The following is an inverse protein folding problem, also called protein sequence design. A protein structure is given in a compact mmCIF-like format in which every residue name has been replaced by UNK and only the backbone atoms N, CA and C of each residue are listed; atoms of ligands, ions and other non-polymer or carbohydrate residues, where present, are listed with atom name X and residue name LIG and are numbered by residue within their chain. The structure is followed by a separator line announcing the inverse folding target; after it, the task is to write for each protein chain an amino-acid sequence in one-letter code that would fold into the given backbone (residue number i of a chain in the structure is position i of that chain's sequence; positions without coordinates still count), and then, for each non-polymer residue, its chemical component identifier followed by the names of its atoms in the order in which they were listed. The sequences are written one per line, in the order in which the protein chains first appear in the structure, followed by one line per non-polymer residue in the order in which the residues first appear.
data_IF_951514503757
#
_entry.id   IF_951514503757
#
_cell.length_a   1.000
_cell.length_b   1.000
_cell.length_c   1.000
_cell.angle_alpha   90.00
_cell.angle_beta   90.00
_cell.angle_gamma   90.00
#
_symmetry.space_group_name_H-M   'P 1'
#
loop_
_entity.id
_entity.type
_entity.pdbx_description
1 polymer ?
#
# COMPACT_ATOMS: atom_id res chain seq x y z
N UNK A 1 -3.89 13.14 0.68
CA UNK A 1 -3.65 12.11 -0.25
C UNK A 1 -3.17 12.97 -1.23
N UNK A 2 -1.90 12.25 -2.14
CA UNK A 2 -1.11 12.96 -3.44
C UNK A 2 -1.21 11.72 -4.16
N UNK A 3 -1.75 11.52 -5.44
CA UNK A 3 -1.74 10.63 -6.33
C UNK A 3 -0.44 10.90 -7.65
N UNK A 4 0.66 10.77 -7.63
CA UNK A 4 1.62 11.00 -8.86
C UNK A 4 1.60 9.75 -10.14
N UNK A 5 0.98 10.28 -10.86
CA UNK A 5 1.53 9.60 -11.95
C UNK A 5 2.55 9.61 -12.99
N UNK A 6 2.88 8.91 -13.09
CA UNK A 6 4.23 8.76 -14.00
C UNK A 6 4.56 7.98 -15.75
N UNK A 7 4.53 7.99 -16.96
CA UNK A 7 4.64 7.57 -17.68
C UNK A 7 5.27 6.08 -17.93
N UNK A 8 5.80 6.01 -17.36
CA UNK A 8 6.33 4.32 -16.94
C UNK A 8 6.95 3.87 -15.31
N UNK A 9 6.88 2.98 -15.23
CA UNK A 9 7.81 1.63 -14.47
C UNK A 9 8.83 2.43 -13.48
N UNK A 10 9.34 3.27 -14.56
CA UNK A 10 11.05 3.10 -14.66
C UNK A 10 10.60 4.51 -13.78
N UNK A 11 9.97 5.42 -14.23
CA UNK A 11 9.52 6.82 -13.61
C UNK A 11 9.17 6.76 -12.96
N UNK A 12 8.18 6.00 -12.33
CA UNK A 12 7.56 5.57 -11.14
C UNK A 12 8.73 5.76 -10.21
N UNK A 13 9.28 4.61 -10.54
CA UNK A 13 10.63 3.99 -9.74
C UNK A 13 11.46 4.47 -9.33
N UNK A 14 11.96 5.93 -10.12
CA UNK A 14 12.56 7.01 -9.93
C UNK A 14 12.42 7.93 -9.60
N UNK A 15 10.97 7.73 -9.35
CA UNK A 15 10.40 9.37 -8.91
C UNK A 15 10.50 8.51 -7.38
N UNK A 16 10.25 7.80 -6.56
CA UNK A 16 10.07 7.24 -5.32
C UNK A 16 11.49 6.81 -4.91
N UNK A 17 12.48 6.31 -5.54
CA UNK A 17 13.57 6.59 -4.76
C UNK A 17 14.40 8.00 -4.38
N UNK A 18 13.96 8.68 -5.20
CA UNK A 18 14.55 10.23 -4.82
C UNK A 18 13.91 10.47 -4.11
N UNK A 19 12.28 10.32 -3.59
CA UNK A 19 11.91 10.95 -2.60
C UNK A 19 12.73 10.70 -1.37
N UNK A 20 12.34 8.95 -1.43
CA UNK A 20 12.88 8.54 -0.33
C UNK A 20 14.44 9.61 0.15
N UNK A 21 15.24 9.00 -0.95
CA UNK A 21 16.68 9.81 -0.75
C UNK A 21 16.37 11.79 0.05
N UNK A 22 15.41 12.47 -0.84
CA UNK A 22 15.50 13.78 -0.21
C UNK A 22 14.57 13.41 1.62
N UNK A 23 13.78 12.63 1.90
CA UNK A 23 13.47 12.78 2.87
C UNK A 23 14.23 12.22 3.96
N UNK A 24 15.23 10.97 3.94
CA UNK A 24 16.26 10.86 4.48
C UNK A 24 17.38 11.92 4.56
N UNK A 25 17.61 12.63 3.78
CA UNK A 25 18.97 14.19 4.16
C UNK A 25 18.27 14.94 4.59
N UNK A 26 16.97 15.29 4.11
CA UNK A 26 16.06 15.89 5.26
C UNK A 26 15.71 16.15 6.46
N UNK A 27 16.03 14.69 6.90
CA UNK A 27 16.20 14.40 8.38
C UNK A 27 17.25 14.32 8.53
N UNK A 28 18.25 14.13 7.90
CA UNK A 28 20.10 14.06 8.14
C UNK A 28 20.05 13.15 9.35
N UNK A 29 20.20 11.84 9.64
CA UNK A 29 20.08 11.32 10.24
C UNK A 29 21.26 11.36 11.09
N UNK A 30 21.69 10.49 12.26
CA UNK A 30 22.48 10.10 12.94
C UNK A 30 22.62 8.67 14.00
N UNK A 31 23.67 8.29 14.36
CA UNK A 31 23.67 7.44 15.39
C UNK A 31 22.45 7.41 16.46
N UNK A 32 22.03 8.46 17.25
CA UNK A 32 21.53 8.73 17.97
C UNK A 32 19.82 9.13 17.72
N UNK A 33 19.86 9.82 16.49
CA UNK A 33 18.54 9.70 15.60
C UNK A 33 19.09 9.33 14.48
N UNK A 34 18.04 7.97 13.84
CA UNK A 34 18.33 7.12 12.59
C UNK A 34 16.89 7.42 12.09
N UNK A 35 16.78 7.55 10.88
CA UNK A 35 16.03 7.62 10.29
C UNK A 35 15.23 6.11 10.05
N UNK A 36 13.75 6.25 10.26
CA UNK A 36 13.79 4.57 10.58
C UNK A 36 12.58 4.35 8.91
N UNK A 37 12.88 3.30 8.10
CA UNK A 37 12.19 2.96 6.94
C UNK A 37 11.63 1.53 6.30
N UNK A 38 10.09 1.84 6.31
CA UNK A 38 9.41 0.54 6.22
C UNK A 38 9.49 -0.30 5.09
N UNK A 39 9.85 -1.19 4.28
CA UNK A 39 10.18 -1.98 3.21
C UNK A 39 9.19 -2.81 2.78
N UNK A 40 8.78 -3.05 1.74
CA UNK A 40 8.16 -4.17 1.28
C UNK A 40 9.00 -5.36 0.28
N UNK A 41 8.40 -6.48 -0.47
CA UNK A 41 9.18 -7.06 -0.94
C UNK A 41 8.36 -6.97 -2.42
N UNK A 42 8.56 -8.25 -3.17
CA UNK A 42 7.61 -8.27 -4.64
C UNK A 42 8.49 -7.71 -5.59
N UNK A 43 7.62 -7.33 -6.59
CA UNK A 43 8.27 -7.14 -7.81
C UNK A 43 7.91 -5.25 -7.92
N UNK A 44 7.27 -4.42 -7.91
CA UNK A 44 6.95 -3.61 -8.01
C UNK A 44 8.32 -2.64 -7.05
N UNK A 45 8.48 -3.39 -5.50
CA UNK A 45 9.51 -1.88 -5.37
C UNK A 45 10.92 -2.03 -5.96
N UNK A 46 11.40 -3.64 -6.59
CA UNK A 46 12.62 -3.57 -7.30
C UNK A 46 13.26 -2.45 -7.96
N UNK A 47 12.26 -1.85 -9.07
CA UNK A 47 12.92 -0.28 -9.83
C UNK A 47 13.12 0.28 -8.66
N UNK A 48 12.79 0.79 -7.53
CA UNK A 48 13.07 1.50 -6.63
C UNK A 48 14.85 1.16 -5.68
N UNK A 49 14.38 -0.24 -5.42
CA UNK A 49 15.58 -0.67 -5.12
C UNK A 49 16.99 -0.57 -6.19
N UNK A 50 16.91 -0.34 -7.36
CA UNK A 50 17.74 -0.79 -7.84
C UNK A 50 18.10 1.19 -8.08
N UNK A 51 17.21 1.93 -8.05
CA UNK A 51 17.60 2.95 -8.17
C UNK A 51 18.30 3.85 -7.15
N UNK A 52 17.93 3.18 -5.86
CA UNK A 52 18.88 3.46 -4.08
C UNK A 52 20.09 2.94 -4.74
N UNK A 53 20.00 1.99 -4.76
CA UNK A 53 21.67 1.16 -4.94
C UNK A 53 22.27 2.23 -5.83
N UNK A 54 21.87 2.11 -6.86
CA UNK A 54 22.77 3.30 -8.05
C UNK A 54 23.19 4.61 -7.50
N UNK A 55 21.96 5.35 -6.38
CA UNK A 55 22.90 6.70 -5.84
C UNK A 55 23.17 6.35 -4.81
N UNK A 56 23.19 5.26 -3.93
CA UNK A 56 24.68 4.58 -2.77
C UNK A 56 25.41 4.74 -3.39
N UNK A 57 26.19 3.89 -4.47
CA UNK A 57 27.24 3.67 -4.98
C UNK A 57 27.77 4.91 -6.09
N UNK A 58 26.55 5.69 -6.39
CA UNK A 58 27.05 7.10 -6.40
C UNK A 58 27.70 8.17 -5.47
N UNK A 59 27.70 8.04 -4.20
CA UNK A 59 27.54 8.78 -2.89
C UNK A 59 27.29 9.42 -2.92
N UNK A 60 25.24 9.73 -3.50
CA UNK A 60 24.60 10.37 -3.47
C UNK A 60 23.83 10.55 -2.12
N UNK A 61 23.78 9.02 -1.33
CA UNK A 61 22.86 8.66 -1.01
C UNK A 61 23.98 7.67 0.35
N UNK A 62 23.51 7.53 2.45
CA UNK A 62 24.11 6.79 2.84
C UNK A 62 22.74 6.54 3.85
N UNK A 63 23.23 5.14 4.10
CA UNK A 63 22.33 4.12 4.93
C UNK A 63 22.77 3.50 6.10
N UNK A 64 23.40 4.02 6.22
CA UNK A 64 24.92 3.92 7.79
C UNK A 64 23.59 4.22 9.13
N UNK A 65 23.38 4.79 8.96
CA UNK A 65 22.21 5.54 10.29
C UNK A 65 20.14 5.75 9.66
N UNK A 66 20.36 4.26 9.32
CA UNK A 66 19.00 3.98 8.55
C UNK A 66 18.52 2.71 9.51
N UNK A 67 17.51 2.71 10.12
CA UNK A 67 17.11 1.63 10.43
C UNK A 67 15.80 1.27 9.39
N UNK A 68 15.68 -0.29 9.33
CA UNK A 68 14.43 -0.82 8.62
C UNK A 68 13.58 -1.99 8.67
N UNK A 69 12.30 -1.67 8.55
CA UNK A 69 11.57 -2.58 8.84
C UNK A 69 10.78 -3.39 8.41
N UNK A 70 10.81 -4.83 7.52
CA UNK A 70 10.15 -4.87 6.34
C UNK A 70 8.58 -5.19 7.10
N UNK A 71 7.69 -5.36 5.98
CA UNK A 71 5.96 -6.21 6.26
C UNK A 71 6.31 -7.44 6.34
N UNK A 72 6.75 -8.63 6.22
CA UNK A 72 6.34 -9.68 6.09
C UNK A 72 7.72 -10.53 5.82
N UNK A 73 7.13 -11.79 6.37
CA UNK A 73 7.98 -13.32 5.90
C UNK A 73 6.68 -14.55 6.21
N UNK A 74 7.82 -15.50 5.11
CA UNK A 74 6.98 -16.90 5.57
C UNK A 74 7.26 -17.64 6.57
N UNK A 75 5.91 -17.99 7.14
CA UNK A 75 6.37 -18.61 8.46
C UNK A 75 6.48 -20.44 7.85
N UNK A 76 7.91 -20.70 8.29
CA UNK A 76 8.34 -22.12 7.85
C UNK A 76 9.39 -22.46 6.93
N UNK A 77 9.74 -20.70 6.39
CA UNK A 77 10.38 -21.11 4.79
C UNK A 77 11.95 -21.10 5.65
N UNK A 78 12.95 -21.98 5.42
CA UNK A 78 14.23 -21.54 5.37
C UNK A 78 14.68 -20.43 5.39
N UNK A 79 15.34 -19.40 6.76
CA UNK A 79 15.99 -18.42 6.24
C UNK A 79 16.85 -18.27 4.78
N UNK A 80 17.57 -18.80 4.29
CA UNK A 80 18.54 -18.54 3.43
C UNK A 80 17.76 -19.18 1.96
N UNK A 81 16.53 -19.57 2.14
CA UNK A 81 15.99 -20.25 0.82
C UNK A 81 15.66 -19.06 0.14
N UNK A 82 16.13 -19.52 -1.15
CA UNK A 82 15.90 -17.87 -2.19
C UNK A 82 14.54 -17.05 -2.16
N UNK A 83 14.03 -17.96 -2.18
CA UNK A 83 12.32 -16.72 -1.97
C UNK A 83 12.24 -16.66 -0.86
N UNK A 84 12.79 -16.95 -0.05
CA UNK A 84 12.15 -16.27 1.66
C UNK A 84 12.52 -14.65 1.32
N UNK A 85 11.35 -13.95 1.63
CA UNK A 85 11.53 -12.02 2.03
C UNK A 85 13.08 -11.65 2.60
N UNK A 86 13.68 -12.77 3.65
CA UNK A 86 14.91 -12.22 3.72
C UNK A 86 16.49 -12.30 2.70
N UNK A 87 15.90 -13.24 2.03
CA UNK A 87 16.84 -13.38 1.03
C UNK A 87 16.70 -12.46 -0.05
N UNK A 88 15.58 -12.44 -0.67
CA UNK A 88 14.98 -11.02 -1.31
C UNK A 88 15.90 -9.65 -1.09
N UNK A 89 16.05 -9.20 0.10
CA UNK A 89 16.08 -8.01 0.35
C UNK A 89 17.74 -8.07 0.88
N UNK A 90 18.40 -9.26 1.05
CA UNK A 90 19.80 -9.10 0.90
C UNK A 90 20.27 -8.97 -0.26
N UNK A 91 19.55 -10.00 -1.32
CA UNK A 91 19.84 -10.01 -2.96
C UNK A 91 19.35 -8.81 -3.57
N UNK A 92 18.55 -7.74 -3.65
CA UNK A 92 18.09 -6.61 -4.14
C UNK A 92 18.50 -5.69 -3.35
N UNK A 93 18.88 -5.46 -2.09
CA UNK A 93 18.89 -4.37 -1.17
C UNK A 93 20.09 -3.94 -0.48
N UNK A 94 19.96 -4.98 0.56
CA UNK A 94 21.01 -4.91 1.88
C UNK A 94 22.45 -5.06 1.70
N UNK A 95 22.87 -5.92 0.44
CA UNK A 95 24.49 -6.26 0.68
C UNK A 95 24.79 -5.50 -0.38
N UNK A 96 24.12 -4.63 -1.24
CA UNK A 96 24.64 -3.43 -2.07
C UNK A 96 24.61 -1.89 -1.87
N UNK A 97 24.35 -1.70 -0.28
CA UNK A 97 24.15 -0.49 0.63
C UNK A 97 25.19 -0.43 1.66
N UNK A 98 25.37 0.67 2.63
CA UNK A 98 26.28 0.73 3.90
C UNK A 98 25.35 0.47 4.78
N UNK A 99 24.13 0.08 5.09
CA UNK A 99 22.96 -0.44 6.18
C UNK A 99 23.59 -1.14 7.08
N UNK A 100 24.13 -1.17 8.47
CA UNK A 100 24.69 -2.20 9.35
C UNK A 100 23.52 -3.16 9.93
N UNK A 101 24.08 -4.29 9.80
CA UNK A 101 23.08 -5.21 10.12
C UNK A 101 22.06 -5.67 10.89
N UNK A 102 22.74 -4.75 12.21
CA UNK A 102 21.99 -4.43 13.23
C UNK A 102 20.69 -3.80 13.58
N UNK A 103 20.69 -2.64 12.07
CA UNK A 103 19.54 -1.86 11.91
C UNK A 103 18.45 -2.67 10.70
N UNK A 104 18.38 -3.79 10.65
CA UNK A 104 17.75 -4.64 9.65
C UNK A 104 16.86 -5.34 10.57
N UNK A 105 15.94 -5.48 10.48
CA UNK A 105 14.91 -5.79 10.96
C UNK A 105 13.71 -6.46 9.94
N UNK A 106 13.63 -7.95 10.10
CA UNK A 106 12.83 -8.83 9.02
C UNK A 106 12.14 -9.47 10.34
N UNK A 107 10.47 -9.91 10.15
CA UNK A 107 9.86 -10.93 11.06
C UNK A 107 11.14 -12.35 10.42
N UNK A 108 10.56 -12.73 12.00
CA UNK A 108 11.22 -14.36 12.14
C UNK A 108 10.31 -15.59 11.60
N UNK A 109 9.82 -16.12 10.68
CA UNK A 109 8.64 -16.63 10.51
C UNK A 109 9.90 -18.52 10.56
N UNK A 110 10.64 -18.50 11.23
CA UNK A 110 10.63 -19.88 12.25
C UNK A 110 11.12 -19.45 14.01
N UNK A 111 10.32 -18.62 14.55
CA UNK A 111 10.64 -18.06 15.95
C UNK A 111 10.06 -19.28 16.25
N UNK A 112 10.06 -19.97 17.30
CA UNK A 112 9.42 -21.13 18.35
C UNK A 112 8.39 -20.24 18.62
N UNK A 113 8.12 -19.11 19.07
CA UNK A 113 6.74 -18.50 19.49
C UNK A 113 6.67 -17.65 18.46
N UNK A 114 5.55 -17.24 17.42
CA UNK A 114 5.37 -16.61 16.43
C UNK A 114 4.72 -15.26 17.12
N UNK A 115 3.30 -16.04 17.96
CA UNK A 115 2.98 -14.31 18.52
C UNK A 115 3.80 -13.38 19.35
N UNK A 116 4.68 -14.21 19.92
CA UNK A 116 5.37 -13.40 21.02
C UNK A 116 6.50 -12.36 19.97
N UNK A 117 7.13 -13.32 18.83
CA UNK A 117 7.96 -12.38 17.22
C UNK A 117 6.82 -11.25 16.80
N UNK A 118 6.16 -11.27 16.75
CA UNK A 118 4.94 -10.45 16.67
C UNK A 118 4.90 -8.77 16.90
N UNK A 119 4.70 -9.39 18.53
CA UNK A 119 5.01 -8.33 19.91
C UNK A 119 6.17 -7.72 19.76
N UNK A 120 7.35 -8.76 19.79
CA UNK A 120 8.39 -7.96 20.18
C UNK A 120 8.72 -6.89 18.97
N UNK A 121 8.28 -7.35 17.79
CA UNK A 121 8.33 -6.54 16.22
C UNK A 121 7.92 -5.13 16.75
N UNK A 122 6.64 -5.31 17.30
CA UNK A 122 5.87 -3.86 17.47
C UNK A 122 6.53 -3.02 18.47
N UNK A 123 7.37 -3.78 19.46
CA UNK A 123 8.00 -2.89 20.79
C UNK A 123 9.25 -2.35 20.20
N UNK A 124 9.98 -3.14 19.15
CA UNK A 124 11.26 -2.83 17.98
C UNK A 124 10.57 -1.57 17.50
N UNK A 125 9.48 -1.07 16.91
CA UNK A 125 9.20 -0.46 15.85
C UNK A 125 9.11 1.00 17.03
N UNK A 126 8.41 0.56 18.15
CA UNK A 126 8.36 1.37 19.19
C UNK A 126 9.43 2.25 19.66
N UNK A 127 10.50 1.23 20.10
CA UNK A 127 11.88 1.41 20.61
C UNK A 127 12.10 2.55 19.95
N UNK A 128 12.57 2.48 18.82
CA UNK A 128 13.13 3.44 17.74
C UNK A 128 12.10 4.86 17.30
N UNK A 129 11.29 4.87 17.86
CA UNK A 129 10.00 6.35 18.19
C UNK A 129 9.26 6.05 16.57
N UNK A 130 8.94 4.80 16.02
CA UNK A 130 7.94 4.96 15.21
C UNK A 130 8.88 4.55 13.37
N UNK A 131 8.10 4.54 12.26
CA UNK A 131 8.45 4.49 11.02
C UNK A 131 8.21 5.86 10.86
N UNK A 132 9.67 6.45 9.75
CA UNK A 132 9.67 7.92 9.48
C UNK A 132 8.64 7.66 8.13
N UNK A 133 9.13 6.89 7.27
CA UNK A 133 8.60 6.60 5.77
C UNK A 133 8.45 5.17 5.63
N UNK A 134 7.22 4.72 5.52
CA UNK A 134 7.21 3.50 4.84
C UNK A 134 6.53 3.18 3.46
N UNK A 135 7.22 2.46 2.60
CA UNK A 135 7.28 2.29 1.49
C UNK A 135 6.07 1.18 1.34
N UNK A 136 5.49 0.90 0.74
CA UNK A 136 4.17 -0.16 0.16
C UNK A 136 3.81 -0.28 -1.37
N UNK A 137 4.02 -1.84 -1.52
CA UNK A 137 3.17 -2.18 -2.82
C UNK A 137 1.56 -2.43 -2.35
N UNK A 138 0.93 -2.84 -3.20
CA UNK A 138 -0.57 -3.55 -3.09
C UNK A 138 -0.30 -4.53 -4.26
N UNK A 139 -1.76 -5.63 -3.37
CA UNK A 139 -2.19 -6.90 -3.97
C UNK A 139 -3.18 -6.55 -5.23
N UNK A 140 -3.48 -7.58 -5.90
CA UNK A 140 -4.39 -7.20 -7.21
C UNK A 140 -5.82 -7.09 -6.95
N UNK A 141 -5.70 -7.69 -5.47
CA UNK A 141 -7.20 -8.03 -4.78
C UNK A 141 -7.49 -6.53 -4.01
N UNK A 142 -6.17 -5.70 -3.79
CA UNK A 142 -6.06 -4.19 -2.70
C UNK A 142 -5.08 -4.45 -1.73
N UNK A 143 -4.69 -6.06 -1.15
CA UNK A 143 -4.31 -5.77 0.20
C UNK A 143 -2.74 -4.92 0.63
N UNK A 144 -2.77 -4.92 1.38
CA UNK A 144 -1.16 -4.13 1.51
C UNK A 144 -0.39 -5.43 2.79
N UNK A 145 1.24 -5.23 2.42
CA UNK A 145 1.54 -6.36 3.36
C UNK A 145 0.69 -7.93 2.82
N UNK A 146 0.54 -8.59 3.54
CA UNK A 146 -0.42 -9.94 3.46
C UNK A 146 -1.34 -9.64 4.46
N UNK A 147 -2.20 -8.25 4.43
CA UNK A 147 -3.57 -7.71 5.08
C UNK A 147 -4.46 -8.00 3.94
N UNK A 148 -4.61 -9.04 3.80
CA UNK A 148 -5.54 -9.97 2.57
C UNK A 148 -7.29 -9.34 2.82
N UNK A 149 -8.36 -9.29 1.84
CA UNK A 149 -9.62 -8.78 1.83
C UNK A 149 -9.85 -9.80 3.18
N UNK A 150 -10.74 -8.56 4.04
CA UNK A 150 -11.64 -9.10 5.64
C UNK A 150 -10.67 -8.68 6.50
N UNK A 151 -9.16 -8.52 6.30
CA UNK A 151 -8.41 -8.01 7.48
C UNK A 151 -9.05 -6.74 8.30
N UNK A 152 -9.00 -6.12 9.72
CA UNK A 152 -9.19 -5.74 10.32
C UNK A 152 -8.59 -4.35 9.94
N UNK A 153 -8.98 -3.45 10.11
CA UNK A 153 -8.09 -2.07 9.38
C UNK A 153 -7.85 -1.35 10.56
N UNK A 154 -7.75 -1.76 11.88
CA UNK A 154 -7.12 -2.06 13.21
C UNK A 154 -5.96 -3.03 13.44
N UNK A 155 -5.93 -3.65 12.63
CA UNK A 155 -5.03 -4.67 13.01
C UNK A 155 -3.35 -4.72 13.33
N UNK A 156 -2.96 -5.56 13.81
CA UNK A 156 -1.46 -5.30 14.45
C UNK A 156 -0.46 -6.27 13.61
N UNK A 157 0.58 -6.47 13.75
CA UNK A 157 1.40 -7.29 13.55
C UNK A 157 0.75 -8.87 13.96
N UNK A 158 1.18 -9.42 13.26
CA UNK A 158 0.00 -11.23 13.34
C UNK A 158 0.25 -12.06 12.34
N UNK A 159 0.83 -13.69 13.04
CA UNK A 159 0.65 -14.48 11.98
C UNK A 159 -0.91 -14.40 10.72
N UNK A 160 -0.88 -14.96 9.79
CA UNK A 160 -2.07 -14.57 8.86
C UNK A 160 -1.85 -15.81 7.79
N UNK A 161 -2.72 -16.46 7.81
CA UNK A 161 -2.80 -17.70 6.60
C UNK A 161 -3.38 -16.96 5.41
N UNK A 162 -2.66 -17.49 4.33
CA UNK A 162 -2.75 -16.65 3.06
C UNK A 162 -3.73 -17.47 2.48
N UNK A 163 -4.56 -16.62 1.54
CA UNK A 163 -5.36 -16.84 0.62
C UNK A 163 -4.90 -18.00 -0.43
N UNK A 164 -5.79 -18.53 -1.07
CA UNK A 164 -5.57 -18.93 -2.22
C UNK A 164 -5.17 -18.41 -3.40
N UNK A 165 -5.67 -17.48 -3.73
CA UNK A 165 -5.42 -16.54 -4.75
C UNK A 165 -4.09 -15.99 -4.40
N UNK A 166 -3.67 -15.74 -3.37
CA UNK A 166 -2.03 -15.02 -3.03
C UNK A 166 -1.32 -16.38 -3.51
N UNK A 167 -1.47 -17.71 -2.66
CA UNK A 167 -1.44 -19.20 -3.07
C UNK A 167 -0.79 -18.97 -4.89
N UNK A 168 -1.76 -19.12 -5.30
CA UNK A 168 -1.69 -18.66 -6.29
C UNK A 168 -0.65 -18.07 -7.20
N UNK A 169 -1.08 -16.79 -6.98
CA UNK A 169 -0.11 -15.96 -7.60
C UNK A 169 1.27 -15.78 -6.92
N UNK A 170 1.56 -16.25 -5.99
CA UNK A 170 3.32 -16.32 -5.78
C UNK A 170 3.88 -17.80 -5.84
N UNK A 171 2.75 -18.57 -6.59
CA UNK A 171 3.50 -19.82 -6.81
C UNK A 171 4.50 -19.79 -8.20
N UNK A 172 4.07 -19.03 -8.98
CA UNK A 172 5.48 -18.13 -9.87
C UNK A 172 7.35 -18.15 -9.41
N UNK A 173 7.26 -17.72 -7.88
CA UNK A 173 8.37 -17.82 -7.43
C UNK A 173 8.78 -19.11 -7.32
N UNK A 174 8.04 -19.86 -6.75
CA UNK A 174 8.36 -21.54 -6.41
C UNK A 174 7.47 -22.22 -7.85
N UNK A 175 8.43 -22.67 -8.57
CA UNK A 175 8.47 -23.02 -9.34
C UNK A 175 7.74 -23.25 -10.36
N UNK A 176 6.09 -22.54 -9.67
CA UNK A 176 4.47 -22.42 -10.26
C UNK A 176 4.13 -23.53 -9.79
N UNK A 177 4.95 -24.49 -8.74
CA UNK A 177 4.05 -25.36 -7.46
C UNK A 177 3.45 -24.72 -6.22
N UNK A 178 1.71 -24.79 -6.25
CA UNK A 178 1.05 -24.34 -5.55
C UNK A 178 1.83 -24.70 -3.79
N UNK A 179 2.14 -26.29 -3.97
CA UNK A 179 2.27 -27.08 -2.46
C UNK A 179 3.92 -26.22 -1.95
N UNK A 180 4.50 -25.97 -2.86
CA UNK A 180 5.37 -25.29 -2.48
C UNK A 180 5.71 -23.99 -1.67
N UNK A 181 4.54 -23.24 -2.01
CA UNK A 181 4.46 -21.96 -1.62
C UNK A 181 3.75 -22.31 0.13
N UNK A 182 4.44 -21.26 0.94
CA UNK A 182 3.98 -21.57 2.56
C UNK A 182 3.06 -21.17 2.94
N UNK A 183 2.09 -22.04 3.43
CA UNK A 183 0.97 -21.72 3.83
C UNK A 183 0.56 -19.95 4.74
N UNK A 184 1.30 -20.08 5.37
CA UNK A 184 1.31 -19.10 6.94
C UNK A 184 2.39 -17.77 6.33
N UNK A 185 2.33 -16.30 7.18
CA UNK A 185 3.10 -15.40 6.66
C UNK A 185 2.68 -14.66 8.43
N UNK A 186 3.78 -14.02 8.97
CA UNK A 186 4.10 -13.16 9.46
C UNK A 186 3.75 -11.47 8.97
N UNK A 187 2.85 -10.83 9.68
CA UNK A 187 3.13 -9.09 8.54
C UNK A 187 2.49 -8.40 9.66
N UNK A 188 3.49 -7.15 9.44
CA UNK A 188 2.36 -5.94 9.57
C UNK A 188 1.11 -5.59 9.63
N UNK A 189 0.79 -5.50 10.48
CA UNK A 189 -1.00 -5.01 10.31
C UNK A 189 -1.44 -3.59 9.58
N UNK A 190 -2.66 -3.70 9.39
CA UNK A 190 -2.48 -2.24 8.40
C UNK A 190 -3.13 -1.16 9.71
N UNK A 191 -3.00 -1.30 10.98
CA UNK A 191 -2.54 -0.12 12.05
C UNK A 191 -1.15 0.30 11.81
N UNK A 192 -0.12 -1.02 11.79
CA UNK A 192 0.79 -0.86 12.05
C UNK A 192 1.70 -0.05 11.04
N UNK A 193 1.27 -0.04 9.42
CA UNK A 193 1.22 0.90 8.53
C UNK A 193 0.84 2.38 8.82
N UNK A 194 -0.33 2.79 8.82
CA UNK A 194 -1.09 3.64 9.41
C UNK A 194 -0.60 4.49 10.77
N UNK A 195 0.46 4.10 11.24
CA UNK A 195 1.02 4.71 12.31
C UNK A 195 2.36 5.23 11.73
N UNK A 196 2.94 5.32 10.90
CA UNK A 196 4.37 5.66 9.79
C UNK A 196 3.44 7.19 10.01
N UNK A 197 4.91 7.99 9.77
CA UNK A 197 4.55 9.26 9.76
C UNK A 197 4.06 9.66 8.25
N UNK A 198 5.08 8.73 7.17
CA UNK A 198 4.27 9.03 5.84
C UNK A 198 4.22 7.41 4.95
N UNK A 199 3.49 7.63 4.34
CA UNK A 199 3.13 6.14 3.40
C UNK A 199 3.10 6.66 2.25
N UNK A 200 3.86 5.79 1.15
CA UNK A 200 4.22 6.11 0.38
C UNK A 200 4.12 4.81 -0.35
N UNK A 201 3.01 4.32 -1.42
CA UNK A 201 2.32 3.57 -2.16
C UNK A 201 2.99 3.23 -3.97
N UNK A 202 3.71 2.07 -4.17
CA UNK A 202 4.26 2.47 -5.34
C UNK A 202 3.20 1.35 -5.99
N UNK A 203 2.59 1.46 -7.02
CA UNK A 203 1.44 0.40 -7.78
C UNK A 203 1.45 0.44 -9.31
N UNK A 204 2.29 -0.63 -9.61
CA UNK A 204 2.40 -0.59 -11.48
C UNK A 204 1.96 -1.69 -11.97
N UNK A 205 1.66 -1.30 -13.49
CA UNK A 205 1.19 -2.09 -14.07
C UNK A 205 -0.85 -2.33 -14.82
N UNK A 206 -1.25 -2.46 -15.65
CA UNK A 206 -2.17 -2.79 -15.83
C UNK A 206 -3.59 -3.77 -14.69
N UNK A 207 -2.64 -4.80 -14.01
CA UNK A 207 -3.11 -5.79 -13.32
C UNK A 207 -3.67 -5.34 -12.30
N UNK A 208 -3.17 -3.88 -11.63
CA UNK A 208 -3.51 -3.26 -10.21
C UNK A 208 -4.17 -1.98 -10.24
N UNK A 209 -4.67 -2.05 -11.28
CA UNK A 209 -5.83 -0.83 -12.22
C UNK A 209 -7.24 -0.72 -11.09
N UNK A 210 -7.84 -2.16 -11.36
CA UNK A 210 -9.32 -2.30 -10.75
C UNK A 210 -8.71 -1.89 -8.83
N UNK A 211 -7.84 -2.66 -8.54
CA UNK A 211 -7.45 -2.37 -6.93
C UNK A 211 -6.86 -1.17 -6.69
N UNK A 212 -6.15 -0.10 -7.17
CA UNK A 212 -6.13 1.38 -7.26
C UNK A 212 -7.11 2.13 -7.59
N UNK A 213 -8.08 1.74 -8.12
CA UNK A 213 -9.66 2.61 -8.34
C UNK A 213 -10.63 2.49 -7.42
N UNK A 214 -10.50 0.70 -6.26
CA UNK A 214 -11.30 0.99 -4.88
C UNK A 214 -10.76 1.14 -4.09
N UNK A 215 -9.46 1.57 -4.28
CA UNK A 215 -8.99 2.32 -2.92
C UNK A 215 -9.02 3.52 -2.89
N UNK A 216 -9.02 4.05 -4.23
CA UNK A 216 -9.21 5.73 -4.34
C UNK A 216 -10.58 6.19 -4.72
N UNK A 217 -11.23 5.41 -5.24
CA UNK A 217 -12.61 5.90 -5.39
C UNK A 217 -13.42 5.58 -5.14
N UNK A 218 -13.18 4.90 -3.94
CA UNK A 218 -14.89 4.23 -3.41
C UNK A 218 -13.97 4.10 -1.56
N UNK A 219 -15.46 4.15 -1.15
CA UNK A 219 -15.29 4.40 0.55
C UNK A 219 -14.16 2.97 0.97
N UNK A 220 -13.69 3.50 2.26
CA UNK A 220 -12.42 3.00 3.26
C UNK A 220 -13.66 1.40 3.77
N UNK A 221 -13.04 0.74 3.34
CA UNK A 221 -13.98 -0.85 3.74
C UNK A 221 -12.26 -2.10 3.73
N UNK A 222 -12.52 -3.08 4.60
CA UNK A 222 -11.82 -4.00 4.73
C UNK A 222 -11.68 -5.21 3.38
N UNK A 223 -12.26 -4.73 2.57
CA UNK A 223 -12.13 -6.11 1.34
C UNK A 223 -11.26 -5.19 0.37
N UNK A 224 -10.43 -3.72 0.88
CA UNK A 224 -9.43 -3.65 0.25
C UNK A 224 -8.98 -3.03 1.02
N UNK A 225 -7.62 -3.54 1.13
CA UNK A 225 -7.28 -3.00 2.66
C UNK A 225 -6.70 -1.49 2.85
N UNK A 226 -5.84 -1.80 1.21
CA UNK A 226 -5.56 -0.31 0.83
C UNK A 226 -5.87 0.82 1.12
N UNK A 227 -6.94 1.01 1.00
CA UNK A 227 -8.23 1.71 1.42
C UNK A 227 -8.51 3.00 2.33
N UNK A 228 -7.55 1.88 3.82
CA UNK A 228 -7.86 2.24 4.56
C UNK A 228 -6.48 3.95 4.66
N UNK A 229 -5.42 4.04 3.57
CA UNK A 229 -4.93 5.03 3.15
C UNK A 229 -5.89 6.39 3.53
N UNK A 230 -6.63 6.14 3.05
CA UNK A 230 -7.61 7.32 2.98
C UNK A 230 -7.97 8.00 4.63
N UNK A 231 -7.65 7.42 5.30
CA UNK A 231 -7.52 7.96 6.79
C UNK A 231 -6.20 8.12 6.90
N UNK A 232 -5.12 8.32 6.45
CA UNK A 232 -4.00 8.68 6.70
C UNK A 232 -3.56 10.18 6.15
N UNK A 233 -2.93 10.88 7.40
CA UNK A 233 -2.68 12.22 7.29
C UNK A 233 -1.74 12.79 5.89
N UNK A 234 -0.55 11.82 5.97
CA UNK A 234 0.64 11.98 4.70
C UNK A 234 0.66 10.70 3.90
N UNK A 235 -0.43 10.22 2.87
CA UNK A 235 -0.19 9.15 2.23
C UNK A 235 -0.02 9.89 0.67
N UNK A 236 1.19 9.19 0.02
CA UNK A 236 1.34 9.49 -1.48
C UNK A 236 0.95 7.77 -1.84
N UNK A 237 0.44 7.93 -3.36
CA UNK A 237 0.48 6.80 -4.21
C UNK A 237 1.07 7.27 -5.60
N UNK A 238 2.03 6.68 -5.41
CA UNK A 238 2.74 7.01 -7.28
C UNK A 238 2.57 5.75 -7.98
N UNK A 239 2.00 5.91 -9.19
CA UNK A 239 2.04 4.90 -10.04
C UNK A 239 2.26 5.36 -11.46
N UNK A 240 2.06 4.49 -12.54
CA UNK A 240 2.71 3.99 -13.73
C UNK A 240 1.44 4.52 -14.54
N UNK A 241 0.88 4.95 -15.56
CA UNK A 241 -0.11 5.42 -16.73
C UNK A 241 -1.19 4.04 -16.41
N UNK A 242 -0.04 2.59 -16.83
CA UNK A 242 -0.99 1.35 -16.62
C UNK A 242 -1.96 1.24 -16.13
N UNK A 243 -1.85 1.66 -14.75
CA UNK A 243 -2.35 1.14 -13.13
C UNK A 243 -3.54 2.10 -13.40
N UNK A 244 -3.78 3.64 -13.93
CA UNK A 244 -4.47 4.33 -14.15
C UNK A 244 -5.51 3.91 -14.56
N UNK A 245 -5.95 2.87 -15.42
CA UNK A 245 -6.69 2.31 -16.66
C UNK A 245 -8.33 2.26 -16.38
N UNK A 246 -8.69 1.90 -14.92
CA UNK A 246 -9.96 2.24 -14.10
C UNK A 246 -10.33 3.17 -13.56
N UNK A 247 -9.38 4.23 -13.15
CA UNK A 247 -9.99 5.84 -13.21
C UNK A 247 -10.68 6.11 -13.78
N UNK A 248 -11.58 7.13 -13.11
CA UNK A 248 -11.77 8.03 -14.06
C UNK A 248 -11.47 9.21 -14.27
N UNK A 249 -11.35 9.40 -15.75
CA UNK A 249 -10.57 10.80 -16.25
C UNK A 249 -10.63 11.70 -15.79
N UNK A 250 -11.81 12.36 -15.01
CA UNK A 250 -11.68 13.57 -13.95
C UNK A 250 -10.37 13.05 -12.59
N UNK A 251 -10.59 12.22 -12.07
CA UNK A 251 -9.46 11.59 -10.84
C UNK A 251 -8.14 11.98 -11.48
N UNK A 252 -7.97 10.89 -12.90
CA UNK A 252 -6.78 11.38 -13.14
C UNK A 252 -6.22 13.22 -13.64
N UNK A 253 -7.16 13.42 -14.32
CA UNK A 253 -6.51 15.03 -14.48
C UNK A 253 -6.27 15.88 -13.29
N UNK A 254 -7.36 15.81 -12.45
CA UNK A 254 -6.94 15.93 -10.65
C UNK A 254 -5.62 15.94 -10.57
N UNK A 255 -5.30 14.64 -10.62
CA UNK A 255 -4.46 14.06 -10.37
C UNK A 255 -2.91 14.44 -10.95
N UNK A 256 -2.87 14.39 -12.09
CA UNK A 256 -1.99 15.55 -13.01
C UNK A 256 -1.70 16.63 -12.27
N UNK A 257 -2.63 17.61 -12.37
CA UNK A 257 -2.51 19.02 -12.14
C UNK A 257 -1.52 19.01 -10.44
N UNK A 258 -1.48 18.14 -9.88
CA UNK A 258 -0.14 18.41 -8.82
C UNK A 258 0.79 17.78 -9.19
N UNK A 259 1.45 17.71 -10.41
CA UNK A 259 2.78 17.79 -10.66
C UNK A 259 3.55 19.31 -11.38
N UNK A 260 4.73 19.19 -10.98
CA UNK A 260 5.42 20.69 -11.56
C UNK A 260 5.90 20.03 -13.31
N UNK A 261 5.58 20.83 -13.90
CA UNK A 261 5.81 20.66 -15.53
C UNK A 261 7.09 21.70 -15.17
N UNK A 262 7.77 20.82 -16.34
CA UNK A 262 9.35 21.35 -16.95
C UNK A 262 9.10 22.37 -18.25
N UNK A 263 7.64 22.64 -18.73
CA UNK A 263 7.89 23.24 -19.97
C UNK A 263 7.19 24.88 -19.85
N UNK A 264 7.79 25.97 -20.18
CA UNK A 264 7.75 27.32 -19.92
C UNK A 264 6.37 27.82 -20.64
N UNK A 265 5.00 28.34 -19.96
CA UNK A 265 3.69 28.34 -20.21
C UNK A 265 4.21 29.64 -21.87
N UNK A 266 2.94 29.34 -22.80
CA UNK A 266 2.67 30.28 -23.75
C UNK A 266 1.26 30.77 -23.12
N UNK A 267 0.88 31.64 -23.74
CA UNK A 267 -0.31 32.79 -22.97
C UNK A 267 -1.77 32.66 -23.20
N UNK A 268 -1.73 31.51 -24.06
CA UNK A 268 -3.41 31.72 -24.93
C UNK A 268 -4.20 30.86 -23.91
N UNK A 269 -4.14 29.30 -23.12
CA UNK A 269 -4.82 28.77 -23.37
C UNK A 269 -5.20 28.07 -22.01
N UNK A 270 -6.82 28.39 -21.44
CA UNK A 270 -7.39 28.52 -20.43
C UNK A 270 -7.23 26.99 -19.77
N UNK A 271 -7.04 25.84 -20.58
CA UNK A 271 -6.32 24.28 -20.19
C UNK A 271 -5.30 24.86 -19.45
N UNK A 272 -4.17 25.66 -18.96
CA UNK A 272 -3.82 25.99 -18.15
C UNK A 272 -3.71 26.49 -17.03
N UNK A 273 -4.79 26.76 -16.24
CA UNK A 273 -4.63 27.12 -15.45
C UNK A 273 -5.32 26.21 -14.48
N UNK A 274 -4.85 25.15 -14.64
CA UNK A 274 -5.10 23.87 -13.55
C UNK A 274 -4.07 22.80 -13.55
N UNK A 275 -3.06 23.33 -14.74
CA UNK A 275 -2.40 22.44 -14.66
C UNK A 275 -1.15 22.17 -13.67
N UNK A 276 -1.42 23.10 -12.43
CA UNK A 276 0.32 23.21 -11.79
C UNK A 276 0.10 23.69 -10.43
N UNK A 277 -0.92 22.59 -9.92
CA UNK A 277 -1.68 23.13 -8.64
C UNK A 277 -0.36 22.94 -7.42
N UNK A 278 0.59 21.85 -7.88
CA UNK A 278 1.62 22.06 -6.85
C UNK A 278 3.05 23.05 -6.48
N UNK A 279 3.26 23.67 -8.52
CA UNK A 279 4.12 24.50 -8.38
C UNK A 279 3.02 25.90 -8.06
N UNK A 280 1.69 26.34 -8.34
CA UNK A 280 1.10 26.99 -7.27
C UNK A 280 1.05 26.86 -5.75
N UNK A 281 0.89 26.00 -5.51
CA UNK A 281 1.24 26.39 -4.04
C UNK A 281 2.74 26.16 -3.84
N UNK A 282 3.58 25.96 -4.45
CA UNK A 282 5.35 25.81 -3.99
C UNK A 282 5.12 27.46 -4.10
N UNK A 283 5.15 28.09 -5.45
CA UNK A 283 5.02 29.40 -5.68
C UNK A 283 4.63 30.47 -4.53
N UNK A 284 3.45 29.80 -3.74
CA UNK A 284 3.18 30.41 -2.74
C UNK A 284 3.58 30.26 -1.20
N UNK A 285 4.30 29.01 -1.24
CA UNK A 285 5.57 29.08 -0.31
C UNK A 285 4.54 28.13 0.67
N UNK A 286 3.31 26.99 -0.02
CA UNK A 286 2.98 25.76 0.27
C UNK A 286 3.49 24.87 0.21
N UNK A 287 4.00 23.71 0.35
CA UNK A 287 3.62 22.33 0.01
C UNK A 287 2.78 21.54 0.96
N UNK A 288 2.28 20.52 0.37
CA UNK A 288 1.47 18.83 1.02
C UNK A 288 2.67 18.09 1.63
N UNK A 289 3.38 18.37 2.24
CA UNK A 289 4.87 17.88 2.99
C UNK A 289 4.56 18.29 4.27
N UNK A 290 5.14 16.99 4.77
CA UNK A 290 4.70 17.06 6.44
C UNK A 290 5.69 18.56 6.93
N UNK A 291 5.11 18.56 8.23
CA UNK A 291 5.46 19.67 8.72
C UNK A 291 6.98 19.37 9.39
N UNK A 292 8.06 21.00 9.05
CA UNK A 292 9.39 20.82 9.61
C UNK A 292 9.53 20.08 10.51
N UNK A 293 8.85 20.19 12.19
CA UNK A 293 9.43 19.34 13.09
C UNK A 293 9.27 17.44 12.78
N UNK A 294 8.25 17.41 11.90
CA UNK A 294 8.13 15.82 12.00
C UNK A 294 8.78 15.49 10.82
N UNK A 295 9.32 15.98 9.99
CA UNK A 295 10.80 15.87 9.01
C UNK A 295 11.65 15.64 9.28
N UNK A 296 11.79 16.32 10.32
CA UNK A 296 13.42 16.01 11.11
C UNK A 296 13.24 15.44 12.26
N UNK A 297 12.39 14.07 12.38
CA UNK A 297 12.44 13.23 13.67
C UNK A 297 11.73 14.09 15.11
N UNK A 298 11.87 15.67 14.96
CA UNK A 298 11.73 15.84 16.54
C UNK A 298 10.08 16.48 16.19
N UNK A 299 9.11 15.91 16.01
CA UNK A 299 7.86 15.98 15.28
C UNK A 299 6.99 15.03 16.38
N UNK A 300 5.73 15.46 16.48
CA UNK A 300 4.91 14.21 17.20
C UNK A 300 4.12 13.31 15.78
N UNK A 301 3.99 12.31 15.84
CA UNK A 301 3.10 11.33 14.83
C UNK A 301 2.53 11.61 14.91
N UNK A 302 1.66 11.82 14.01
CA UNK A 302 0.20 12.05 13.87
C UNK A 302 -0.40 10.59 13.93
N UNK A 303 -1.82 10.28 14.93
CA UNK A 303 -2.47 9.63 15.44
C UNK A 303 -3.21 9.82 14.44
N UNK A 304 -3.65 8.72 13.02
CA UNK A 304 -4.39 7.90 12.45
C UNK A 304 -4.74 7.12 13.67
N UNK A 305 -6.74 7.46 13.75
CA UNK A 305 -7.19 6.77 14.39
C UNK A 305 -8.45 6.16 13.61
N UNK A 306 -8.57 5.12 13.57
CA UNK A 306 -10.04 4.50 13.43
C UNK A 306 -10.59 4.22 14.33
N UNK A 307 -11.57 5.32 14.63
CA UNK A 307 -12.39 5.31 16.14
C UNK A 307 -13.23 4.28 15.93
N UNK A 308 -13.20 3.63 17.06
CA UNK A 308 -14.08 2.48 17.75
C UNK A 308 -15.27 2.81 17.69
N UNK A 309 -15.76 2.78 16.39
CA UNK A 309 -17.36 2.41 16.23
C UNK A 309 -17.81 1.84 17.23
N UNK A 310 -18.83 2.35 18.69
CA UNK A 310 -19.58 1.30 18.82
C UNK A 310 -20.32 0.43 18.13
N UNK A 311 -19.73 -0.54 18.38
CA UNK A 311 -21.02 -1.54 17.14
C UNK A 311 -22.55 -1.15 17.51
N UNK A 312 -23.05 -1.09 16.34
CA UNK A 312 -24.51 -0.31 17.14
C UNK A 312 -24.90 -2.07 18.01
N UNK A 313 -25.77 -1.09 18.99
CA UNK A 313 -26.03 -2.26 20.18
C UNK A 313 -26.56 -3.30 19.03
N UNK A 314 -26.27 -4.71 19.32
CA UNK A 314 -26.59 -5.66 18.42
C UNK A 314 -28.17 -5.80 19.51
N UNK A 315 -29.63 -5.29 19.66
CA UNK A 315 -30.58 -5.74 20.05
C UNK A 315 -30.76 -7.10 20.29
N UNK A 316 -30.25 -8.13 21.15
CA UNK A 316 -30.53 -8.97 20.88
C UNK A 316 -31.76 -9.83 20.50
N UNK A 317 -31.96 -10.52 19.37
CA UNK A 317 -32.96 -10.54 18.54
C UNK A 317 -34.32 -11.22 19.32
N UNK A 318 -35.28 -10.17 18.96
CA UNK A 318 -36.40 -9.98 19.62
C UNK A 318 -37.07 -11.20 19.53
N UNK A 319 -37.63 -12.12 19.89
CA UNK A 319 -38.43 -13.29 19.26
C UNK A 319 -39.67 -12.73 18.64
N UNK A 320 -39.47 -13.08 17.16
CA UNK A 320 -40.51 -12.76 16.37
C UNK A 320 -42.18 -13.14 16.33
N UNK A 321 -43.15 -12.59 16.89
CA UNK A 321 -44.23 -13.17 17.67
C UNK A 321 -44.87 -13.75 15.91
N UNK A 322 -45.23 -15.26 16.16
CA UNK A 322 -45.36 -15.80 15.29
C UNK A 322 -46.64 -15.52 13.82
N UNK A 323 -46.96 -14.18 13.75
CA UNK A 323 -48.41 -13.51 13.29
C UNK A 323 -48.10 -13.20 12.29
N UNK A 324 -47.30 -13.14 11.10
CA UNK A 324 -47.14 -12.81 10.08
C UNK A 324 -46.81 -14.31 9.02
N UNK A 325 -47.24 -15.72 9.64
CA UNK A 325 -46.96 -16.80 8.37
C UNK A 325 -48.41 -17.62 8.38
N UNK A 326 -48.99 -16.41 7.33
CA UNK A 326 -50.52 -16.87 7.01
C UNK A 326 -49.96 -16.77 5.63
N UNK A 327 -49.65 -17.93 4.23
CA UNK A 327 -49.61 -17.86 3.21
C UNK A 327 -51.29 -17.85 3.07
N UNK A 328 -51.47 -17.07 1.79
CA UNK A 328 -52.20 -17.56 1.31
C UNK A 328 -52.19 -18.68 0.27
N UNK A 329 -52.97 -19.12 -0.89
CA UNK A 329 -52.24 -20.03 -1.55
C UNK A 329 -52.33 -19.37 -2.79
N UNK A 330 -51.02 -19.74 -3.80
CA UNK A 330 -51.20 -19.51 -5.29
C UNK A 330 -52.12 -20.08 -6.43
N UNK A 331 -52.90 -18.64 -6.35
CA UNK A 331 -53.33 -18.99 -7.89
C UNK A 331 -53.56 -17.57 -8.11
N UNK A 332 -53.07 -17.28 -9.46
CA UNK A 332 -53.50 -16.01 -10.26
C UNK A 332 -52.14 -15.52 -10.21
N UNK A 333 -50.79 -15.77 -11.19
CA UNK A 333 -50.24 -15.04 -12.59
C UNK A 333 -50.60 -15.45 -13.51
N UNK A 334 -51.01 -13.86 -14.05
CA UNK A 334 -51.05 -13.74 -15.57
C UNK A 334 -50.13 -13.61 -15.84
N UNK A 335 -49.71 -14.53 -17.04
CA UNK A 335 -48.39 -14.89 -17.83
C UNK A 335 -48.64 -13.60 -18.93
N UNK A 336 -47.48 -12.62 -18.66
CA UNK A 336 -47.75 -11.68 -20.01
C UNK A 336 -46.49 -12.54 -20.46
N UNK A 337 -47.08 -13.50 -22.20
CA UNK A 337 -45.78 -13.96 -23.41
C UNK A 337 -45.79 -12.55 -24.11
N UNK A 338 -44.52 -12.29 -24.51
CA UNK A 338 -44.00 -11.23 -25.12
C UNK A 338 -43.14 -12.73 -25.95
N UNK A 339 -43.47 -12.95 -27.08
CA UNK A 339 -42.83 -13.52 -28.41
C UNK A 339 -42.05 -12.58 -28.85
N UNK A 340 -40.42 -12.44 -29.55
CA UNK A 340 -40.38 -11.81 -30.90
C UNK A 340 -40.50 -12.54 -31.82
N UNK A 341 -41.40 -11.10 -32.58
CA UNK A 341 -41.79 -11.33 -34.14
C UNK A 341 -40.40 -11.56 -35.09
N UNK A 342 -40.59 -12.67 -35.60
CA UNK A 342 -39.46 -13.17 -36.52
C UNK A 342 -40.29 -12.40 -37.85
N UNK A 343 -39.33 -11.32 -38.14
CA UNK A 343 -39.68 -10.97 -39.91
C UNK A 343 -38.74 -11.99 -40.63
N UNK A 344 -40.14 -12.19 -41.67
CA UNK A 344 -39.97 -13.01 -42.48
C UNK A 344 -39.99 -12.16 -44.05
N UNK A 345 -38.96 -11.87 -44.40
CA UNK A 345 -38.82 -11.47 -45.93
C UNK A 345 -38.96 -12.57 -47.04
N UNK A 346 -40.09 -12.46 -47.78
CA UNK A 346 -39.62 -13.57 -49.61
C UNK A 346 -40.38 -11.80 -49.93
N UNK A 347 -40.21 -11.74 -51.14
CA UNK A 347 -39.56 -11.91 -52.46
C UNK A 347 -38.71 -11.12 -52.90
#
# INVERSE_FOLDING_TARGET
MRLIIRDDSNAASTYVANYIIERIKAFNPSAENPFVLGLPTGSSPLGVYQVLVEKHKAGEISFEHVVTFNMDEYVGIPRDHPESYHSFMWKHFFSHVNVHPSNVHILNGNAPNLEAECVAYEDAIKAVGGIDLFLAGIGEDGHIAFNEPGSSLASRTRVKTLAYDTILANSRFFDNDINQVPRMALTVGVQTVLEAREVVVIILGQRKSLALQRCIEQGVNHMWTLSSLQLHPHPMIVVDEDATLELQVKTVKVSILQLPSLVPPNHSDKSQYFKSIEKVAREAGFEQILPSKVRTGNGIVPRTRVDEISSPTIAAPQPTTSRLLRATPATEYPVRSVSPERTTART
#
